data_IF_955192608495
#
_entry.id   IF_955192608495
#
_cell.length_a   1.000
_cell.length_b   1.000
_cell.length_c   1.000
_cell.angle_alpha   90.00
_cell.angle_beta   90.00
_cell.angle_gamma   90.00
#
_symmetry.space_group_name_H-M   'P 1'
#
loop_
_entity.id
_entity.type
_entity.pdbx_description
1 polymer ?
#
# COMPACT_ATOMS: atom_id res chain seq x y z
N UNK A 1 -21.17 3.96 17.14
CA UNK A 1 -20.66 4.08 16.06
C UNK A 1 -20.04 2.94 14.65
N UNK A 2 -20.59 2.61 14.09
CA UNK A 2 -20.30 1.49 12.73
C UNK A 2 -18.74 2.16 12.47
N UNK A 3 -17.60 2.14 12.59
CA UNK A 3 -16.43 2.28 11.63
C UNK A 3 -16.60 1.05 10.13
N UNK A 4 -16.87 2.27 9.39
CA UNK A 4 -17.05 1.61 8.21
C UNK A 4 -15.74 1.52 7.27
N UNK A 5 -15.34 -0.08 7.63
CA UNK A 5 -14.21 -0.67 6.90
C UNK A 5 -14.22 -0.69 5.16
N UNK A 6 -13.85 0.00 4.95
CA UNK A 6 -14.27 0.86 3.57
C UNK A 6 -13.11 0.25 2.34
N UNK A 7 -12.86 -1.20 2.01
CA UNK A 7 -12.10 -1.92 0.94
C UNK A 7 -13.49 -3.08 0.20
N UNK A 8 -13.39 -3.03 -1.13
CA UNK A 8 -14.02 -4.00 -1.63
C UNK A 8 -14.64 -5.64 -0.69
N UNK A 9 -16.00 -5.45 -0.30
CA UNK A 9 -16.44 -6.68 0.23
C UNK A 9 -17.78 -7.26 -1.19
N UNK A 10 -17.62 -7.89 -1.31
CA UNK A 10 -18.20 -8.61 -2.47
C UNK A 10 -17.43 -9.18 -4.30
N UNK A 11 -16.28 -9.92 -3.98
CA UNK A 11 -15.93 -10.78 -5.10
C UNK A 11 -15.99 -12.49 -4.55
N UNK A 12 -16.73 -13.21 -5.42
CA UNK A 12 -17.27 -14.35 -4.93
C UNK A 12 -15.97 -15.65 -4.57
N UNK A 13 -14.45 -14.94 -5.65
CA UNK A 13 -14.23 -15.35 -5.68
C UNK A 13 -12.22 -14.89 -6.03
N UNK A 14 -11.40 -15.61 -5.45
CA UNK A 14 -10.14 -14.98 -6.26
C UNK A 14 -9.55 -14.17 -7.37
N UNK A 15 -10.13 -15.08 -8.70
CA UNK A 15 -10.14 -15.20 -9.54
C UNK A 15 -10.84 -13.93 -10.10
N UNK A 16 -12.08 -13.77 -9.37
CA UNK A 16 -12.77 -12.71 -10.19
C UNK A 16 -12.47 -11.07 -9.57
N UNK A 17 -12.26 -10.78 -8.27
CA UNK A 17 -11.20 -9.89 -7.95
C UNK A 17 -9.77 -9.48 -8.86
N UNK A 18 -9.02 -10.30 -9.14
CA UNK A 18 -7.65 -10.00 -9.75
C UNK A 18 -8.27 -10.33 -11.52
N UNK A 19 -9.46 -10.54 -11.98
CA UNK A 19 -9.79 -10.25 -13.13
C UNK A 19 -10.54 -9.08 -12.84
N UNK A 20 -10.74 -8.28 -12.05
CA UNK A 20 -11.59 -6.98 -12.14
C UNK A 20 -10.10 -5.80 -12.20
N UNK A 21 -9.41 -5.96 -11.70
CA UNK A 21 -7.68 -5.21 -11.41
C UNK A 21 -7.79 -5.90 -12.56
N UNK A 22 -7.99 -6.91 -13.40
CA UNK A 22 -7.27 -6.72 -15.02
C UNK A 22 -7.74 -5.70 -16.45
N UNK A 23 -9.24 -6.07 -15.90
CA UNK A 23 -10.43 -5.06 -16.46
C UNK A 23 -10.13 -3.90 -17.33
N UNK A 24 -10.00 -3.14 -15.31
CA UNK A 24 -9.35 -1.80 -15.40
C UNK A 24 -7.97 -1.03 -15.65
N UNK A 25 -7.37 -2.76 -16.33
CA UNK A 25 -5.78 -2.25 -16.29
C UNK A 25 -5.01 -1.49 -15.71
N UNK A 26 -5.14 -2.07 -14.28
CA UNK A 26 -5.09 -1.30 -13.20
C UNK A 26 -3.06 -2.17 -13.24
N UNK A 27 -2.04 -1.61 -13.90
CA UNK A 27 -0.22 -1.65 -13.59
C UNK A 27 0.16 -1.33 -12.44
N UNK A 28 -0.55 -0.83 -11.19
CA UNK A 28 0.13 0.01 -10.15
C UNK A 28 1.19 -1.14 -8.93
N UNK A 29 0.85 -2.47 -9.09
CA UNK A 29 1.45 -3.29 -8.82
C UNK A 29 2.65 -3.73 -9.59
N UNK A 30 3.36 -3.61 -11.02
CA UNK A 30 4.06 -4.17 -11.60
C UNK A 30 4.60 -2.95 -11.89
N UNK A 31 3.88 -1.70 -11.74
CA UNK A 31 5.35 -0.29 -12.06
C UNK A 31 5.96 -0.06 -10.43
N UNK A 32 5.55 -0.37 -9.39
CA UNK A 32 6.15 -0.93 -7.81
C UNK A 32 6.98 -1.56 -7.61
N UNK A 33 7.24 -2.86 -8.14
CA UNK A 33 7.78 -3.95 -8.34
C UNK A 33 8.89 -3.74 -9.01
N UNK A 34 8.60 -2.74 -10.06
CA UNK A 34 9.64 -3.24 -11.04
C UNK A 34 10.54 -1.80 -10.40
N UNK A 35 10.11 -0.58 -9.98
CA UNK A 35 10.89 0.54 -9.52
C UNK A 35 11.67 -0.05 -8.19
N UNK A 36 10.76 -1.28 -7.34
CA UNK A 36 12.14 -1.61 -6.39
C UNK A 36 12.88 -2.67 -6.58
N UNK A 37 12.83 -3.38 -7.33
CA UNK A 37 13.03 -4.65 -7.77
C UNK A 37 15.08 -4.68 -7.81
N UNK A 38 15.83 -3.58 -8.03
CA UNK A 38 17.23 -3.60 -7.84
C UNK A 38 17.13 -3.38 -6.41
N UNK A 39 16.22 -3.17 -5.52
CA UNK A 39 16.69 -2.90 -4.15
C UNK A 39 16.41 -4.08 -3.71
N UNK A 40 15.93 -5.10 -3.95
CA UNK A 40 15.11 -6.57 -3.55
C UNK A 40 16.10 -7.54 -3.41
N UNK A 41 16.59 -8.50 -2.51
CA UNK A 41 17.44 -9.72 -2.90
C UNK A 41 16.26 -10.78 -2.21
N UNK A 42 16.35 -12.22 -2.92
CA UNK A 42 16.10 -13.40 -2.67
C UNK A 42 16.20 -13.33 -1.01
N UNK A 43 15.34 -13.92 -0.41
CA UNK A 43 15.54 -14.29 1.24
C UNK A 43 15.25 -13.41 2.19
N UNK A 44 15.06 -11.94 1.31
CA UNK A 44 14.42 -11.04 2.20
C UNK A 44 12.81 -10.98 2.62
N UNK A 45 12.49 -10.41 3.75
CA UNK A 45 11.28 -9.96 4.63
C UNK A 45 10.93 -8.96 3.44
N UNK A 46 9.40 -8.91 3.03
CA UNK A 46 8.38 -7.97 2.76
C UNK A 46 7.39 -7.68 3.67
N UNK A 47 6.59 -7.26 4.05
CA UNK A 47 5.64 -6.29 4.24
C UNK A 47 4.41 -5.62 3.87
N UNK A 48 3.14 -6.58 3.26
CA UNK A 48 1.89 -5.06 2.57
C UNK A 48 1.63 -4.40 3.14
N UNK A 49 1.29 -3.78 3.24
CA UNK A 49 0.56 -2.66 4.50
C UNK A 49 -0.97 -2.85 3.12
N UNK A 50 -2.43 -3.42 3.79
CA UNK A 50 -3.59 -3.47 2.43
C UNK A 50 -3.39 -4.46 1.47
N UNK A 51 -2.68 -5.68 1.49
CA UNK A 51 -2.21 -6.42 0.77
C UNK A 51 -3.14 -7.23 -0.20
N UNK A 52 -4.74 -6.60 0.61
CA UNK A 52 -5.51 -7.56 -0.40
C UNK A 52 -5.70 -8.89 -0.83
N UNK A 53 -6.20 -9.18 -2.13
CA UNK A 53 -5.74 -10.16 -2.94
C UNK A 53 -4.54 -10.76 -2.87
N UNK A 54 -3.64 -9.93 -3.03
CA UNK A 54 -2.24 -10.23 -3.04
C UNK A 54 -1.47 -9.87 -4.56
N UNK A 55 -1.96 -9.28 -4.83
CA UNK A 55 -1.98 -9.16 -6.34
C UNK A 55 -0.59 -8.81 -6.74
N UNK A 56 -0.05 -7.43 -5.68
CA UNK A 56 1.32 -6.73 -5.63
C UNK A 56 2.66 -7.49 -5.06
N UNK A 57 2.00 -8.39 -4.12
CA UNK A 57 2.78 -9.42 -3.60
C UNK A 57 3.67 -10.38 -3.93
N UNK A 58 2.56 -11.31 -4.93
CA UNK A 58 2.93 -12.39 -5.57
C UNK A 58 4.36 -12.18 -6.58
N UNK A 59 4.18 -10.67 -6.92
CA UNK A 59 5.78 -10.19 -7.46
C UNK A 59 6.74 -10.28 -6.57
N UNK A 60 7.04 -10.21 -5.60
CA UNK A 60 7.74 -9.91 -4.48
C UNK A 60 8.43 -11.82 -4.37
N UNK A 61 7.10 -12.04 -4.17
CA UNK A 61 7.23 -14.13 -4.13
C UNK A 61 8.06 -14.44 -4.82
N UNK A 62 7.49 -13.98 -6.13
CA UNK A 62 8.57 -14.44 -7.06
C UNK A 62 9.76 -14.37 -7.09
N UNK A 63 10.38 -12.87 -6.89
CA UNK A 63 11.48 -12.74 -6.66
C UNK A 63 12.41 -13.59 -5.40
N UNK A 64 11.40 -14.08 -4.45
CA UNK A 64 12.07 -15.29 -4.10
C UNK A 64 12.00 -14.48 -2.59
N UNK A 65 11.03 -13.25 -2.16
CA UNK A 65 11.03 -12.95 -0.52
C UNK A 65 9.77 -13.49 0.29
N UNK A 66 10.07 -13.71 1.40
CA UNK A 66 8.97 -14.32 2.39
C UNK A 66 8.06 -12.55 2.28
N UNK A 67 6.75 -13.12 2.48
CA UNK A 67 5.63 -12.06 2.06
C UNK A 67 4.93 -12.13 3.26
N UNK A 68 4.72 -10.95 3.79
CA UNK A 68 4.00 -11.03 5.34
C UNK A 68 2.95 -9.53 4.98
N UNK A 69 1.62 -9.76 5.14
CA UNK A 69 0.50 -8.96 4.65
C UNK A 69 -0.69 -8.38 5.72
N UNK A 70 -1.27 -7.14 5.80
CA UNK A 70 -2.00 -6.73 6.70
C UNK A 70 -3.23 -6.69 5.29
N UNK A 71 -4.29 -6.30 5.98
CA UNK A 71 -5.69 -5.75 5.32
C UNK A 71 -6.75 -6.10 6.68
N UNK A 72 -7.65 -4.85 6.77
CA UNK A 72 -8.46 -4.72 7.41
C UNK A 72 -10.02 -5.46 6.74
N UNK A 73 -10.11 -6.34 5.62
CA UNK A 73 -11.07 -7.44 5.23
C UNK A 73 -10.28 -8.89 5.23
N UNK A 74 -11.47 -9.97 6.54
CA UNK A 74 -11.09 -10.98 6.23
C UNK A 74 -11.45 -11.67 4.85
N UNK A 75 -12.38 -11.54 4.12
CA UNK A 75 -12.91 -12.07 3.15
C UNK A 75 -11.88 -11.85 1.73
N UNK A 76 -10.91 -10.71 2.25
CA UNK A 76 -9.76 -10.59 1.00
C UNK A 76 -8.81 -11.14 1.20
N UNK A 77 -8.28 -11.21 2.53
CA UNK A 77 -7.50 -12.49 3.20
C UNK A 77 -7.18 -13.76 2.78
N UNK A 78 -8.83 -14.41 3.08
CA UNK A 78 -8.81 -15.68 2.62
C UNK A 78 -8.54 -15.44 0.66
N UNK A 79 -8.93 -14.93 0.20
CA UNK A 79 -8.84 -14.90 -1.55
C UNK A 79 -6.92 -15.01 -0.81
N UNK A 80 -6.30 -14.11 -0.55
CA UNK A 80 -4.47 -13.93 -0.62
C UNK A 80 -4.18 -15.61 0.35
N UNK A 81 -5.01 -16.04 1.12
CA UNK A 81 -4.69 -17.40 1.87
C UNK A 81 -4.67 -18.36 0.79
N UNK A 82 -5.45 -18.24 0.25
CA UNK A 82 -6.07 -20.00 -1.25
C UNK A 82 -4.94 -19.63 -2.18
N UNK A 83 -4.24 -18.57 -2.61
CA UNK A 83 -2.82 -18.30 -3.58
C UNK A 83 -1.57 -19.10 -2.72
N UNK A 84 -1.30 -19.28 -1.33
CA UNK A 84 -0.31 -19.81 -0.73
C UNK A 84 0.96 -19.30 -0.93
N UNK A 85 1.18 -18.32 -0.96
CA UNK A 85 2.70 -17.74 -1.53
C UNK A 85 2.82 -17.10 0.36
N UNK A 86 1.64 -16.44 0.78
CA UNK A 86 2.27 -15.60 1.68
C UNK A 86 2.95 -16.74 2.88
N UNK A 87 3.51 -15.87 3.91
CA UNK A 87 4.24 -16.38 5.28
C UNK A 87 3.68 -15.98 6.13
N UNK A 88 2.31 -14.89 6.03
CA UNK A 88 2.06 -14.64 7.33
C UNK A 88 1.12 -13.57 6.66
N UNK A 89 -0.33 -13.93 7.00
CA UNK A 89 -1.59 -12.84 6.96
C UNK A 89 -1.81 -12.34 8.25
N UNK A 90 -2.55 -11.20 8.51
CA UNK A 90 -3.07 -10.80 9.64
C UNK A 90 -3.87 -9.41 9.48
N UNK A 91 -5.39 -9.79 9.51
CA UNK A 91 -6.38 -8.84 9.84
C UNK A 91 -6.35 -7.69 10.96
N UNK A 92 -5.97 -6.64 10.36
CA UNK A 92 -5.75 -5.34 10.65
C UNK A 92 -6.55 -4.25 10.34
N UNK A 93 -6.82 -3.33 11.07
CA UNK A 93 -7.05 -1.53 10.40
C UNK A 93 -5.82 -1.08 10.25
N UNK A 94 -5.01 -0.41 9.19
CA UNK A 94 -3.95 -0.26 9.60
C UNK A 94 -4.39 1.36 10.12
N UNK A 95 -6.05 2.03 10.64
CA UNK A 95 -5.98 3.13 11.69
C UNK A 95 -5.47 2.67 12.68
N UNK A 96 -5.51 1.51 13.16
CA UNK A 96 -5.59 0.98 14.40
C UNK A 96 -3.94 0.52 15.17
N UNK A 97 -3.51 1.79 15.63
CA UNK A 97 -1.96 1.76 15.67
C UNK A 97 -1.51 1.66 17.15
N UNK A 98 -0.57 1.35 17.84
CA UNK A 98 0.61 0.39 16.78
C UNK A 98 0.36 -0.35 15.53
N UNK A 99 0.79 -0.98 14.97
CA UNK A 99 0.50 -2.32 13.88
C UNK A 99 1.42 -3.36 14.71
N UNK A 100 0.96 -4.49 14.28
CA UNK A 100 0.88 -5.93 15.19
C UNK A 100 2.04 -6.76 15.00
N UNK A 101 3.29 -5.56 14.53
CA UNK A 101 4.72 -6.08 14.33
C UNK A 101 5.89 -5.44 15.33
N UNK A 102 6.54 -6.03 15.61
CA UNK A 102 7.77 -5.64 16.07
C UNK A 102 8.37 -4.32 15.20
N UNK A 103 9.39 -3.45 16.28
CA UNK A 103 10.33 -2.54 15.37
C UNK A 103 11.53 -3.33 14.44
N UNK A 104 11.87 -2.40 13.71
CA UNK A 104 12.70 -3.27 12.42
C UNK A 104 11.98 -5.17 12.43
N UNK A 105 10.92 -5.60 12.09
CA UNK A 105 10.20 -6.57 11.26
C UNK A 105 10.88 -7.31 10.40
N UNK A 106 11.04 -6.27 9.03
CA UNK A 106 11.25 -6.26 7.81
C UNK A 106 11.92 -6.11 7.17
N UNK A 107 12.77 -6.62 6.12
CA UNK A 107 13.36 -5.65 4.92
C UNK A 107 13.11 -4.13 4.21
N UNK A 108 11.62 -4.90 3.59
CA UNK A 108 11.13 -3.87 2.97
C UNK A 108 9.19 -3.92 3.28
N UNK A 109 8.85 -2.87 3.42
CA UNK A 109 7.34 -2.60 3.19
C UNK A 109 7.03 -1.90 1.43
N UNK A 110 5.87 -2.70 1.42
CA UNK A 110 5.03 -1.97 0.30
C UNK A 110 3.52 -1.47 0.91
N UNK A 111 3.02 -0.86 0.02
CA UNK A 111 1.77 -0.31 0.11
C UNK A 111 1.16 0.37 -1.61
N UNK A 112 0.34 -0.82 -1.86
CA UNK A 112 -0.19 -0.20 -3.48
C UNK A 112 -1.59 0.02 -3.48
N UNK A 113 -2.15 0.92 -4.01
CA UNK A 113 -3.40 1.42 -4.04
C UNK A 113 -4.73 1.41 -2.35
N UNK A 114 -3.52 2.00 -1.62
CA UNK A 114 -4.06 1.81 -0.34
C UNK A 114 -4.14 3.02 0.31
N UNK A 115 -3.21 3.75 0.31
CA UNK A 115 -2.96 5.14 1.03
C UNK A 115 -3.69 6.69 0.50
N UNK A 116 -4.20 6.05 -0.58
CA UNK A 116 -5.67 7.33 -1.23
C UNK A 116 -6.64 6.80 0.05
N UNK A 117 -7.01 5.51 0.68
CA UNK A 117 -7.94 5.33 1.76
C UNK A 117 -7.57 6.63 2.81
N UNK A 118 -6.93 7.28 3.17
CA UNK A 118 -6.21 7.79 4.76
C UNK A 118 -6.14 9.70 4.41
N UNK A 119 -6.65 10.34 5.17
CA UNK A 119 -6.64 11.56 4.93
C UNK A 119 -5.35 12.07 5.14
N UNK A 120 -4.61 11.87 6.15
CA UNK A 120 -3.33 12.04 7.11
C UNK A 120 -3.11 10.48 7.22
N UNK A 121 -1.40 10.41 6.90
CA UNK A 121 -0.02 9.83 6.48
C UNK A 121 0.36 9.39 7.75
N UNK A 122 0.61 10.50 8.09
CA UNK A 122 1.93 10.83 9.21
C UNK A 122 1.88 9.89 10.57
N UNK A 123 0.68 9.31 11.13
CA UNK A 123 1.24 8.46 11.91
C UNK A 123 1.70 7.13 11.13
N UNK A 124 0.96 6.74 10.21
CA UNK A 124 0.95 5.54 9.29
C UNK A 124 2.96 5.27 9.04
N UNK A 125 3.43 6.79 8.37
CA UNK A 125 4.38 6.55 8.11
C UNK A 125 5.48 6.80 9.38
N UNK A 126 4.99 7.31 10.47
CA UNK A 126 6.16 6.68 11.75
C UNK A 126 5.82 5.20 12.60
N UNK A 127 5.08 4.24 11.85
CA UNK A 127 4.95 3.27 11.97
C UNK A 127 5.50 2.33 11.10
N UNK A 128 5.43 2.53 9.96
CA UNK A 128 6.49 2.31 9.11
C UNK A 128 7.75 2.34 8.85
N UNK A 129 8.12 3.89 9.63
CA UNK A 129 9.68 3.71 9.80
C UNK A 129 10.25 3.26 11.45
N UNK A 130 9.32 2.55 11.75
CA UNK A 130 9.48 1.74 13.16
C UNK A 130 9.93 0.28 12.99
N UNK A 131 8.64 -0.51 11.71
CA UNK A 131 8.50 -1.60 11.35
C UNK A 131 9.87 -1.80 10.99
N UNK A 132 10.34 -1.39 9.63
CA UNK A 132 10.97 -1.45 8.47
C UNK A 132 12.98 -1.02 9.00
N UNK A 133 13.46 -2.55 8.61
CA UNK A 133 15.17 -2.21 8.82
C UNK A 133 16.00 -0.72 8.49
N UNK A 134 16.78 -0.57 8.55
CA UNK A 134 17.53 0.14 8.20
C UNK A 134 18.18 -0.10 6.66
N UNK A 135 18.32 0.70 5.87
CA UNK A 135 18.45 -0.01 4.47
C UNK A 135 17.68 -0.41 3.08
N UNK A 136 16.58 -0.69 3.84
CA UNK A 136 15.10 -1.30 3.30
C UNK A 136 14.31 -0.30 2.84
N UNK A 137 14.01 -0.75 1.69
CA UNK A 137 12.84 0.13 1.40
C UNK A 137 11.57 -0.10 1.63
N UNK A 138 10.73 1.50 1.54
CA UNK A 138 9.10 1.97 1.47
C UNK A 138 9.00 2.08 0.05
N UNK A 139 8.38 1.20 -0.89
CA UNK A 139 7.68 1.52 -1.74
C UNK A 139 5.74 1.24 -1.96
N UNK A 140 5.35 2.56 -2.61
CA UNK A 140 4.27 2.61 -2.50
C UNK A 140 3.48 3.45 -3.55
N UNK A 141 2.50 3.32 -3.86
CA UNK A 141 1.33 4.56 -4.58
C UNK A 141 0.43 5.66 -3.71
N UNK A 142 0.41 6.62 -4.48
CA UNK A 142 -0.47 7.48 -4.05
C UNK A 142 -1.34 7.90 -5.14
N UNK A 143 -2.61 8.31 -5.26
CA UNK A 143 -3.31 9.47 -5.95
C UNK A 143 -2.55 10.83 -5.68
N UNK A 144 -1.98 11.24 -6.96
CA UNK A 144 -1.43 12.48 -6.79
C UNK A 144 -2.21 13.86 -6.65
N UNK A 145 -1.98 14.79 -5.96
CA UNK A 145 -2.84 15.94 -6.14
C UNK A 145 -2.04 16.98 -6.68
N UNK A 146 -2.89 17.08 -7.92
CA UNK A 146 -2.36 18.42 -8.85
C UNK A 146 -3.19 19.54 -8.48
N UNK A 147 -2.55 20.62 -9.02
CA UNK A 147 -3.15 22.06 -8.71
C UNK A 147 -4.62 22.20 -8.95
N UNK A 148 -5.07 22.89 -8.32
CA UNK A 148 -6.64 23.11 -8.45
C UNK A 148 -7.40 21.93 -8.16
N UNK A 149 -6.81 20.87 -8.00
CA UNK A 149 -7.99 20.06 -7.54
C UNK A 149 -7.75 18.97 -5.60
N UNK A 150 -9.50 19.11 -5.67
CA UNK A 150 -9.78 18.97 -4.11
C UNK A 150 -8.61 17.89 -3.41
N UNK A 151 -8.44 18.07 -2.07
CA UNK A 151 -7.60 16.89 -1.41
C UNK A 151 -8.64 15.81 -1.34
N UNK A 152 -9.92 15.79 -1.04
CA UNK A 152 -10.65 14.43 -0.85
C UNK A 152 -12.05 14.90 -1.58
N UNK A 153 -12.20 13.63 -2.07
CA UNK A 153 -13.20 13.07 -2.86
C UNK A 153 -14.29 12.10 -2.79
N UNK A 154 -15.71 12.16 -3.15
CA UNK A 154 -16.09 11.14 -2.78
C UNK A 154 -16.32 10.63 -3.73
N UNK A 155 -16.68 8.66 -3.97
CA UNK A 155 -16.95 7.98 -5.12
C UNK A 155 -17.89 7.21 -4.81
N UNK A 156 -18.89 7.22 -5.40
CA UNK A 156 -19.85 6.20 -4.92
C UNK A 156 -19.52 4.39 -5.45
N UNK A 157 -19.41 3.84 -4.78
CA UNK A 157 -19.26 2.08 -4.92
C UNK A 157 -20.08 1.92 -5.98
N UNK A 158 -19.31 1.35 -7.22
CA UNK A 158 -20.39 0.53 -8.37
C UNK A 158 -20.25 -0.77 -7.70
N UNK A 159 -21.06 -1.43 -7.29
CA UNK A 159 -21.34 -2.23 -6.78
C UNK A 159 -21.34 -3.42 -8.24
N UNK A 160 -20.42 -4.96 -7.93
CA UNK A 160 -19.97 -5.60 -8.91
C UNK A 160 -21.15 -7.13 -8.63
N UNK A 161 -22.05 -6.42 -7.60
CA UNK A 161 -23.03 -7.37 -7.02
C UNK A 161 -24.47 -7.54 -7.54
N UNK A 162 -25.14 -8.32 -7.98
CA UNK A 162 -26.39 -9.01 -8.63
C UNK A 162 -27.91 -8.00 -7.75
N UNK A 163 -27.29 -7.41 -6.46
CA UNK A 163 -28.04 -7.35 -4.96
C UNK A 163 -27.90 -5.40 -4.84
N UNK A 164 -29.35 -4.59 -4.77
CA UNK A 164 -28.55 -3.48 -4.49
C UNK A 164 -28.64 -3.32 -2.82
N UNK A 165 -27.46 -2.84 -2.59
CA UNK A 165 -27.03 -2.13 -1.08
C UNK A 165 -26.79 -0.88 -0.84
N UNK A 166 -27.44 -0.64 -0.24
CA UNK A 166 -27.21 1.00 0.28
C UNK A 166 -25.88 1.34 -0.65
N UNK A 167 -26.01 2.51 -1.31
CA UNK A 167 -25.20 3.37 -1.84
C UNK A 167 -23.93 3.98 -0.76
N UNK A 168 -22.86 3.04 -0.30
CA UNK A 168 -21.66 3.99 0.56
C UNK A 168 -20.95 4.75 -0.13
N UNK A 169 -20.95 5.94 -0.23
CA UNK A 169 -20.02 6.69 -0.32
C UNK A 169 -18.34 6.65 -0.27
N UNK A 170 -17.36 6.33 -0.35
CA UNK A 170 -15.88 6.36 0.56
C UNK A 170 -15.46 7.49 -0.36
N UNK A 171 -14.78 7.82 1.12
CA UNK A 171 -13.65 8.61 0.47
C UNK A 171 -12.67 8.53 0.30
N UNK A 172 -11.79 9.13 -0.82
CA UNK A 172 -10.37 9.30 -1.57
C UNK A 172 -9.85 10.14 -1.16
N UNK A 173 -8.59 10.53 -0.94
CA UNK A 173 -7.58 11.46 -0.96
C UNK A 173 -6.52 11.29 -1.83
N UNK A 174 -6.06 12.99 -2.29
CA UNK A 174 -5.24 13.00 -2.89
C UNK A 174 -3.98 13.50 -2.37
N UNK A 175 -2.62 13.28 -2.66
CA UNK A 175 -1.19 13.59 -1.76
C UNK A 175 -0.79 14.36 -2.39
N UNK A 176 -0.31 15.95 -2.23
CA UNK A 176 0.86 16.36 -2.74
C UNK A 176 2.06 15.84 -2.86
N UNK A 177 3.09 15.91 -4.10
CA UNK A 177 4.23 15.65 -3.45
C UNK A 177 5.23 16.23 -2.63
N UNK A 178 4.87 17.53 -1.86
CA UNK A 178 5.62 18.22 -1.19
C UNK A 178 5.33 17.36 -0.11
N UNK A 179 3.76 17.01 0.75
CA UNK A 179 3.33 16.66 1.59
C UNK A 179 3.70 15.00 1.36
N UNK A 180 4.16 14.25 0.43
CA UNK A 180 4.80 12.77 1.00
C UNK A 180 6.53 12.75 0.50
N UNK A 181 7.06 13.81 0.40
CA UNK A 181 8.31 14.11 0.57
C UNK A 181 8.73 14.44 2.05
N UNK A 182 7.78 15.80 2.66
CA UNK A 182 7.72 16.18 4.28
C UNK A 182 8.13 14.58 4.94
N UNK A 183 6.87 13.84 4.67
CA UNK A 183 6.70 12.80 5.70
C UNK A 183 7.60 11.90 5.33
N UNK A 184 8.55 11.69 4.17
CA UNK A 184 9.48 10.54 3.69
C UNK A 184 10.63 11.32 4.82
N UNK A 185 11.05 12.37 4.80
CA UNK A 185 12.33 13.12 5.20
C UNK A 185 12.03 13.16 7.22
N UNK A 186 10.66 13.34 7.33
CA UNK A 186 10.48 13.50 8.87
C UNK A 186 10.80 12.13 9.76
N UNK A 187 10.47 10.84 8.94
CA UNK A 187 10.70 9.67 9.13
C UNK A 187 12.09 9.34 8.63
N UNK A 188 12.83 9.82 8.56
CA UNK A 188 14.19 9.45 8.25
C UNK A 188 14.25 8.69 6.86
N UNK A 189 13.53 9.05 5.63
CA UNK A 189 13.61 8.09 4.42
C UNK A 189 14.42 9.12 3.57
N UNK A 190 14.89 8.29 2.72
CA UNK A 190 15.38 8.98 1.45
C UNK A 190 14.76 8.84 0.31
N UNK A 191 14.34 9.78 -0.26
CA UNK A 191 13.22 9.51 -1.73
C UNK A 191 14.34 8.79 -3.36
N UNK A 192 14.58 7.47 -2.86
CA UNK A 192 15.19 6.93 -4.67
C UNK A 192 14.36 7.24 -5.79
N UNK A 193 13.36 6.79 -6.09
CA UNK A 193 12.65 6.96 -7.27
C UNK A 193 11.37 7.52 -6.47
N UNK A 194 10.55 8.01 -8.33
CA UNK A 194 9.48 7.99 -8.35
C UNK A 194 8.98 7.82 -9.98
N UNK A 195 7.67 7.18 -10.41
CA UNK A 195 7.18 7.42 -11.37
C UNK A 195 5.47 7.89 -11.21
N UNK A 196 5.04 8.99 -12.11
CA UNK A 196 3.86 9.10 -12.86
C UNK A 196 3.34 8.19 -13.52
N UNK A 197 2.23 7.38 -13.41
CA UNK A 197 1.17 7.00 -14.76
C UNK A 197 -0.25 6.61 -14.38
N UNK A 198 -0.72 6.50 -15.32
CA UNK A 198 -1.95 6.53 -15.61
C UNK A 198 -2.24 4.85 -14.60
N UNK A 199 -3.14 4.86 -13.89
CA UNK A 199 -3.66 4.14 -12.86
C UNK A 199 -4.69 3.32 -13.80
N UNK A 200 -5.94 4.18 -14.15
CA UNK A 200 -6.90 3.28 -14.48
C UNK A 200 -7.58 4.61 -15.68
N UNK A 201 -8.80 4.24 -16.24
CA UNK A 201 -9.65 5.10 -16.64
C UNK A 201 -11.44 4.85 -16.21
N UNK A 202 -11.71 5.91 -15.91
CA UNK A 202 -12.80 6.29 -15.64
C UNK A 202 -13.74 6.13 -16.80
N UNK A 203 -14.39 4.82 -17.08
CA UNK A 203 -15.17 4.00 -18.19
C UNK A 203 -16.34 5.22 -18.35
N UNK A 204 -16.61 5.85 -18.03
CA UNK A 204 -18.68 6.40 -17.72
C UNK A 204 -17.72 8.56 -18.14
N UNK A 205 -16.46 8.56 -17.72
CA UNK A 205 -15.67 9.79 -17.98
C UNK A 205 -14.33 9.91 -19.10
N UNK A 206 -14.62 9.09 -19.42
CA UNK A 206 -13.11 8.83 -20.20
C UNK A 206 -12.20 9.27 -19.42
N UNK A 207 -11.63 9.53 -18.41
CA UNK A 207 -10.95 10.43 -17.90
C UNK A 207 -9.86 9.54 -17.02
N UNK A 208 -8.83 10.15 -17.52
CA UNK A 208 -7.41 9.03 -16.96
C UNK A 208 -7.49 9.70 -15.41
N UNK A 209 -6.88 8.53 -14.14
CA UNK A 209 -6.54 8.65 -13.08
C UNK A 209 -4.91 8.62 -12.82
N UNK A 210 -4.42 9.33 -12.46
CA UNK A 210 -2.85 9.38 -12.20
C UNK A 210 -2.48 8.70 -10.69
N UNK A 211 -1.66 8.29 -10.44
CA UNK A 211 -1.17 7.30 -9.47
C UNK A 211 0.45 8.07 -9.64
N UNK A 212 0.78 8.05 -8.84
CA UNK A 212 2.38 8.79 -8.09
C UNK A 212 3.10 7.29 -7.69
N UNK A 213 4.00 6.27 -8.19
CA UNK A 213 4.70 5.79 -7.37
C UNK A 213 6.07 6.22 -6.81
N UNK A 214 6.23 5.72 -5.27
CA UNK A 214 7.49 6.13 -5.10
C UNK A 214 8.48 5.09 -4.22
N UNK A 215 9.48 5.40 -4.07
CA UNK A 215 10.32 3.67 -3.91
C UNK A 215 11.54 4.94 -2.88
N UNK A 216 11.57 4.63 -1.23
CA UNK A 216 12.07 5.67 -0.24
C UNK A 216 13.06 4.57 -0.26
N UNK A 217 14.56 4.66 0.93
CA UNK A 217 14.97 3.85 1.29
C UNK A 217 15.09 4.57 2.95
N UNK A 218 14.96 3.20 3.86
CA UNK A 218 15.57 3.72 5.46
C UNK A 218 16.74 4.15 5.69
N UNK A 219 16.94 5.55 5.92
CA UNK A 219 17.99 5.68 6.57
C UNK A 219 18.41 5.00 7.94
N UNK A 220 20.05 4.95 7.98
CA UNK A 220 20.40 4.70 9.57
C UNK A 220 20.40 5.38 10.18
N UNK A 221 19.88 5.43 11.26
CA UNK A 221 20.63 6.57 12.51
C UNK A 221 21.33 6.93 12.55
N UNK A 222 22.12 7.83 12.19
CA UNK A 222 23.42 8.40 12.71
C UNK A 222 23.31 8.84 14.29
N UNK A 223 24.01 7.88 15.10
CA UNK A 223 24.10 8.20 16.39
C UNK A 223 23.73 7.59 17.46
N UNK A 224 23.74 5.94 17.51
CA UNK A 224 24.09 5.53 19.06
C UNK A 224 25.31 5.08 19.09
N UNK A 225 26.29 6.10 18.95
CA UNK A 225 27.84 5.18 19.00
C UNK A 225 27.83 4.87 20.14
N UNK A 226 28.65 3.93 20.32
CA UNK A 226 28.59 3.24 21.64
C UNK A 226 29.67 4.18 22.57
N UNK A 227 29.13 4.42 23.56
CA UNK A 227 30.27 5.86 24.55
C UNK A 227 29.96 4.58 25.63
N UNK A 228 30.65 3.23 25.40
CA UNK A 228 30.85 2.29 26.70
C UNK A 228 32.26 1.82 26.27
N UNK A 229 33.29 3.13 26.77
CA UNK A 229 34.87 2.73 26.73
C UNK A 229 35.03 3.30 27.92
N UNK A 230 34.55 3.38 29.35
CA UNK A 230 35.75 3.45 30.51
C UNK A 230 35.10 2.59 31.56
#
# INVERSE_FOLDING_TARGET
MKTNSTIIQDSHSASEYDNQARKTNWFGSEVVFGLAYEFVRSGNTVLDLGIGSGLSSILFHKAGLQVFGLDGSSEVLDICKSKGFAAGLKKHDLRDLPLPYPSRFCDHVISVAVLNSFKDLAPLFVEIARIIKAGGIFAFTVEEQKPGQEEGYAINRVEVSEKPKEETAVMLYRHSEAYIARLLSQNGFELLKTLEFVAFKYPAENKDVFFKAYVARKQELEGAGDNERY
#
